data_IF_804657087073
#
_entry.id   IF_804657087073
#
_cell.length_a   1.000
_cell.length_b   1.000
_cell.length_c   1.000
_cell.angle_alpha   90.00
_cell.angle_beta   90.00
_cell.angle_gamma   90.00
#
_symmetry.space_group_name_H-M   'P 1'
#
loop_
_entity.id
_entity.type
_entity.pdbx_description
1 polymer ?
#
# COMPACT_ATOMS: atom_id res chain seq x y z
N UNK A 1 15.95 -13.37 -4.79
CA UNK A 1 15.75 -12.36 -5.72
C UNK A 1 15.39 -12.62 -6.79
N UNK A 2 14.45 -13.48 -7.56
CA UNK A 2 14.06 -14.07 -8.75
C UNK A 2 12.50 -13.20 -8.77
N UNK A 3 11.33 -12.86 -7.99
CA UNK A 3 10.19 -12.15 -7.62
C UNK A 3 10.57 -10.47 -7.89
N UNK A 4 11.13 -10.52 -6.59
CA UNK A 4 11.25 -8.89 -6.64
C UNK A 4 11.98 -7.98 -7.77
N UNK A 5 12.88 -8.83 -8.46
CA UNK A 5 13.67 -8.41 -9.85
C UNK A 5 12.19 -8.51 -11.16
N UNK A 6 11.37 -8.34 -10.92
CA UNK A 6 10.27 -8.54 -11.99
C UNK A 6 9.37 -7.41 -11.63
N UNK A 7 9.30 -6.93 -10.43
CA UNK A 7 7.93 -6.00 -9.87
C UNK A 7 8.66 -4.95 -10.69
N UNK A 8 10.18 -4.64 -10.48
CA UNK A 8 10.36 -3.32 -11.36
C UNK A 8 11.08 -3.23 -12.99
N UNK A 9 10.45 -3.99 -14.05
CA UNK A 9 10.32 -3.93 -15.25
C UNK A 9 9.17 -4.56 -15.57
N UNK A 10 8.07 -3.11 -15.34
CA UNK A 10 6.80 -2.91 -15.81
C UNK A 10 5.99 -2.66 -14.88
N UNK A 11 5.31 -1.26 -14.92
CA UNK A 11 3.79 -0.55 -14.10
C UNK A 11 3.34 -1.21 -14.56
N UNK A 12 2.68 -2.63 -13.70
CA UNK A 12 1.05 -2.61 -13.84
C UNK A 12 -0.03 -2.55 -12.76
N UNK A 13 0.19 -2.30 -11.51
CA UNK A 13 -0.39 -2.23 -10.97
C UNK A 13 -1.34 -0.42 -11.10
N UNK A 14 -2.31 -0.38 -10.90
CA UNK A 14 -2.75 0.52 -11.36
C UNK A 14 -2.60 2.42 -10.25
N UNK A 15 -2.41 3.00 -11.02
CA UNK A 15 -1.80 4.30 -9.63
C UNK A 15 -3.32 4.62 -9.10
N UNK A 16 -4.23 4.14 -8.40
CA UNK A 16 -5.00 3.97 -7.98
C UNK A 16 -4.59 2.92 -6.49
N UNK A 17 -4.66 2.13 -7.35
CA UNK A 17 -3.78 1.22 -6.37
C UNK A 17 -2.18 1.53 -5.56
N UNK A 18 -1.25 1.97 -6.22
CA UNK A 18 -0.30 2.28 -5.84
C UNK A 18 -0.57 3.66 -4.63
N UNK A 19 -1.29 4.79 -4.74
CA UNK A 19 -1.61 5.36 -3.90
C UNK A 19 -2.72 5.15 -2.64
N UNK A 20 -3.60 4.08 -2.92
CA UNK A 20 -3.87 3.22 -1.90
C UNK A 20 -2.71 2.60 -0.68
N UNK A 21 -2.07 1.96 -1.33
CA UNK A 21 -0.88 1.28 -0.40
C UNK A 21 0.09 2.58 0.51
N UNK A 22 0.15 3.34 -0.31
CA UNK A 22 0.79 4.55 -0.06
C UNK A 22 0.44 5.75 1.10
N UNK A 23 -0.95 5.96 1.29
CA UNK A 23 -1.64 6.13 1.78
C UNK A 23 -1.97 5.46 3.40
N UNK A 24 -2.03 4.07 2.96
CA UNK A 24 -2.42 3.27 4.10
C UNK A 24 -1.56 3.27 5.17
N UNK A 25 -0.38 3.28 4.80
CA UNK A 25 1.21 2.66 4.80
C UNK A 25 1.48 4.22 5.83
N UNK A 26 1.22 5.43 5.09
CA UNK A 26 1.16 7.02 5.69
C UNK A 26 0.42 7.01 6.77
N UNK A 27 -0.88 6.41 6.84
CA UNK A 27 -1.62 6.60 7.82
C UNK A 27 -1.21 5.66 9.30
N UNK A 28 -0.60 4.48 8.88
CA UNK A 28 -0.48 3.55 10.01
C UNK A 28 1.09 4.39 10.89
N UNK A 29 1.97 4.44 9.77
CA UNK A 29 3.42 5.40 10.51
C UNK A 29 3.24 6.40 10.64
N UNK A 30 1.70 7.36 10.95
CA UNK A 30 1.49 8.69 10.99
C UNK A 30 2.57 9.66 10.83
N UNK A 31 2.95 9.81 9.26
CA UNK A 31 3.30 10.51 8.77
C UNK A 31 2.16 11.84 7.90
N UNK A 32 2.16 12.92 8.50
CA UNK A 32 0.88 13.88 8.15
C UNK A 32 1.29 14.41 7.10
N UNK A 33 2.75 14.74 6.40
CA UNK A 33 2.92 14.92 4.64
C UNK A 33 2.89 14.44 4.19
N UNK A 34 3.57 12.73 4.27
CA UNK A 34 2.46 11.95 3.47
C UNK A 34 1.43 11.57 3.71
N UNK A 35 0.71 11.45 4.11
CA UNK A 35 -0.74 11.23 4.25
C UNK A 35 -1.53 12.65 3.78
N UNK A 36 -1.28 13.70 3.88
CA UNK A 36 -1.64 14.59 3.11
C UNK A 36 -1.38 14.45 0.86
N UNK A 37 -0.27 14.40 1.25
CA UNK A 37 0.45 13.99 0.39
C UNK A 37 -0.09 12.50 -1.23
N UNK A 38 -0.26 11.52 -0.90
CA UNK A 38 -0.99 10.94 -0.80
C UNK A 38 -2.50 10.26 -0.68
N UNK A 39 -3.17 10.84 -0.29
CA UNK A 39 -4.70 11.59 -0.14
C UNK A 39 -4.94 12.56 -1.29
N UNK A 40 -4.28 13.24 -1.85
CA UNK A 40 -4.31 14.22 -2.74
C UNK A 40 -4.42 13.36 -4.04
N UNK A 41 -3.53 13.32 -4.50
CA UNK A 41 -2.97 12.07 -5.32
C UNK A 41 -4.33 10.89 -5.63
N UNK A 42 -4.61 9.93 -3.94
CA UNK A 42 -5.34 8.86 -4.26
C UNK A 42 -6.56 9.63 -5.18
N UNK A 43 -7.03 10.71 -4.35
CA UNK A 43 -8.44 11.27 -5.03
C UNK A 43 -8.29 11.49 -6.59
N UNK A 44 -6.89 12.11 -7.08
CA UNK A 44 -6.89 12.40 -8.75
C UNK A 44 -6.78 11.53 -9.16
N UNK A 45 -6.21 10.43 -8.93
CA UNK A 45 -6.61 8.63 -9.53
C UNK A 45 -7.62 8.34 -9.39
N UNK A 46 -9.43 8.85 -8.75
CA UNK A 46 -10.21 8.08 -8.89
C UNK A 46 -10.99 7.58 -7.44
N UNK A 47 -9.59 7.61 -6.24
CA UNK A 47 -9.92 6.60 -5.65
C UNK A 47 -10.49 7.56 -3.94
N UNK A 48 -10.57 6.98 -3.28
CA UNK A 48 -11.46 7.71 -2.09
C UNK A 48 -9.87 8.00 -1.06
N UNK A 49 -9.62 9.14 -0.06
CA UNK A 49 -9.20 9.59 0.67
C UNK A 49 -9.12 8.85 2.27
N UNK A 50 -10.32 8.21 2.65
CA UNK A 50 -11.18 7.85 3.61
C UNK A 50 -10.78 6.05 3.86
N UNK A 51 -9.64 5.47 3.88
CA UNK A 51 -8.88 4.24 4.34
C UNK A 51 -8.76 3.59 5.16
N UNK A 52 -9.63 4.38 6.32
CA UNK A 52 -8.83 3.94 7.67
C UNK A 52 -9.90 3.23 7.91
N UNK A 53 -11.29 2.87 7.67
CA UNK A 53 -12.38 2.04 7.84
C UNK A 53 -12.50 0.83 6.59
N UNK A 54 -11.38 0.17 6.14
CA UNK A 54 -11.56 0.12 5.14
C UNK A 54 -12.25 -1.53 4.81
N UNK A 55 -12.21 -2.27 5.97
CA UNK A 55 -12.34 -3.64 6.68
C UNK A 55 -13.86 -3.94 6.61
N UNK A 56 -14.67 -2.53 6.78
CA UNK A 56 -16.13 -2.44 7.44
C UNK A 56 -16.72 -1.85 6.30
N UNK A 57 -16.25 -1.13 5.63
CA UNK A 57 -16.37 -0.23 4.15
C UNK A 57 -17.28 -0.67 3.31
N UNK A 58 -18.46 -1.30 2.62
CA UNK A 58 -18.75 -2.07 1.68
C UNK A 58 -18.39 -1.04 0.19
N UNK A 59 -18.06 0.16 0.67
CA UNK A 59 -17.38 1.06 -0.77
C UNK A 59 -15.62 -0.08 -2.00
N UNK A 60 -15.75 -0.45 -0.36
CA UNK A 60 -13.89 -1.26 -1.01
C UNK A 60 -14.51 -2.69 -1.62
N UNK A 61 -13.48 -2.22 -3.01
CA UNK A 61 -13.52 -3.85 -3.86
C UNK A 61 -12.48 -4.95 -3.29
N UNK A 62 -13.03 -6.27 -3.62
CA UNK A 62 -12.39 -7.15 -3.42
C UNK A 62 -10.60 -6.69 -3.55
N UNK A 63 -10.30 -6.34 -4.67
CA UNK A 63 -8.68 -6.24 -5.64
C UNK A 63 -8.64 -4.85 -4.69
N UNK A 64 -9.49 -3.86 -3.77
CA UNK A 64 -8.75 -2.83 -3.51
C UNK A 64 -8.56 -3.18 -1.66
N UNK A 65 -9.36 -4.16 -1.08
CA UNK A 65 -9.16 -4.85 0.09
C UNK A 65 -7.79 -5.39 0.57
N UNK A 66 -7.27 -6.19 -1.06
CA UNK A 66 -6.07 -7.27 -0.85
C UNK A 66 -4.94 -6.39 -0.79
N UNK A 67 -5.09 -5.08 -1.45
CA UNK A 67 -4.02 -4.16 -1.75
C UNK A 67 -3.55 -3.60 -0.35
N UNK A 68 -4.64 -3.49 0.57
CA UNK A 68 -5.12 -2.60 1.15
C UNK A 68 -4.33 -3.25 2.57
N UNK A 69 -4.92 -4.42 3.12
CA UNK A 69 -4.54 -6.06 3.51
C UNK A 69 -2.89 -6.27 3.86
N UNK A 70 -2.64 -6.17 2.63
CA UNK A 70 -1.56 -6.45 2.07
C UNK A 70 -0.34 -5.07 2.68
N UNK A 71 -0.08 -3.74 2.19
CA UNK A 71 -0.17 -2.77 2.26
C UNK A 71 -0.01 -2.71 3.62
N UNK A 72 -0.86 -2.85 4.95
CA UNK A 72 -0.88 -3.32 6.59
C UNK A 72 0.21 -4.28 6.86
N UNK A 73 -0.11 -5.21 6.20
CA UNK A 73 1.27 -6.49 6.42
C UNK A 73 2.47 -6.18 6.48
N UNK A 74 2.53 -5.67 5.50
CA UNK A 74 4.17 -5.14 4.99
C UNK A 74 4.43 -4.39 5.97
N UNK A 75 3.58 -3.42 6.45
CA UNK A 75 4.07 -2.44 6.97
C UNK A 75 4.39 -2.28 8.76
N UNK A 76 3.53 -3.79 8.75
CA UNK A 76 3.47 -3.79 10.58
C UNK A 76 4.29 -5.22 10.64
N UNK A 77 5.38 -5.59 9.54
CA UNK A 77 6.09 -6.57 9.00
C UNK A 77 7.39 -7.41 10.96
N UNK A 78 7.50 -6.19 11.35
CA UNK A 78 8.13 -6.56 12.68
C UNK A 78 7.24 -7.25 13.72
N UNK A 79 5.55 -6.61 13.27
CA UNK A 79 4.84 -7.60 14.71
C UNK A 79 4.79 -9.33 14.17
N UNK A 80 4.84 -9.73 13.12
CA UNK A 80 4.84 -11.39 12.59
C UNK A 80 4.80 -11.73 11.64
N UNK A 81 5.82 -10.87 10.50
CA UNK A 81 5.99 -11.28 9.44
C UNK A 81 4.40 -11.21 8.01
N UNK A 82 4.88 -10.89 7.35
CA UNK A 82 3.68 -11.10 6.18
C UNK A 82 2.23 -12.80 6.06
N UNK A 83 1.68 -12.63 6.80
CA UNK A 83 0.83 -14.21 6.70
C UNK A 83 0.61 -14.65 5.00
N UNK A 84 1.04 -16.16 5.50
CA UNK A 84 0.43 -16.78 3.60
C UNK A 84 -0.94 -16.33 3.55
N UNK A 85 -1.98 -16.56 4.22
CA UNK A 85 -3.49 -16.10 4.18
C UNK A 85 -3.18 -14.62 3.27
N UNK A 86 -2.37 -13.86 3.52
CA UNK A 86 -2.75 -12.30 3.34
C UNK A 86 -1.86 -12.34 1.88
N UNK A 87 -0.82 -13.08 1.50
CA UNK A 87 -0.30 -13.49 0.30
C UNK A 87 -1.07 -13.59 -0.79
N UNK A 88 -1.60 -14.98 -0.59
CA UNK A 88 -2.67 -16.09 -1.12
C UNK A 88 -3.59 -15.11 -1.39
N UNK A 89 -4.56 -14.21 -0.73
CA UNK A 89 -5.53 -13.37 -0.63
C UNK A 89 -5.31 -12.11 -2.16
N UNK A 90 -3.97 -11.72 -1.70
CA UNK A 90 -3.29 -10.47 -2.53
C UNK A 90 -3.31 -10.82 -4.17
N UNK A 91 -2.61 -12.65 -4.40
CA UNK A 91 -1.84 -13.03 -5.74
C UNK A 91 -3.36 -13.47 -6.35
N UNK A 92 -4.74 -13.84 -5.46
CA UNK A 92 -5.95 -14.24 -6.06
C UNK A 92 -6.97 -13.40 -6.72
N UNK A 93 -6.53 -12.16 -6.12
CA UNK A 93 -7.03 -10.84 -6.04
C UNK A 93 -6.86 -9.79 -7.45
N UNK A 94 -5.25 -9.44 -7.33
CA UNK A 94 -4.66 -8.90 -8.44
C UNK A 94 -3.62 -9.43 -9.16
N UNK A 95 -3.39 -10.67 -9.09
CA UNK A 95 -2.10 -11.61 -9.17
C UNK A 95 -0.70 -11.55 -9.09
N UNK A 96 -0.07 -12.26 -9.81
CA UNK A 96 1.66 -12.51 -8.17
C UNK A 96 2.45 -11.00 -9.31
N UNK A 97 2.48 -10.47 -10.07
CA UNK A 97 3.10 -9.20 -10.53
C UNK A 97 2.59 -8.01 -9.98
N UNK A 98 1.18 -7.79 -9.86
CA UNK A 98 0.72 -6.65 -8.98
C UNK A 98 0.59 -7.10 -7.28
N UNK A 99 0.99 -8.23 -6.86
CA UNK A 99 1.10 -8.68 -5.49
C UNK A 99 2.71 -8.46 -5.51
N UNK A 100 3.36 -8.33 -5.94
CA UNK A 100 4.96 -7.56 -5.73
C UNK A 100 5.34 -6.70 -5.92
N UNK A 101 4.14 -5.68 -6.38
CA UNK A 101 4.42 -4.09 -6.96
C UNK A 101 3.82 -3.55 -5.79
N UNK A 102 2.56 -4.32 -5.75
CA UNK A 102 2.17 -3.52 -3.91
C UNK A 102 3.11 -3.85 -2.76
N UNK A 103 4.19 -5.04 -2.93
CA UNK A 103 4.95 -5.28 -1.75
C UNK A 103 6.09 -3.81 -1.85
N UNK A 104 6.41 -3.83 -3.08
CA UNK A 104 7.15 -2.56 -3.78
C UNK A 104 6.98 -1.24 -3.45
N UNK A 105 5.67 -0.96 -3.69
CA UNK A 105 5.13 0.38 -3.38
C UNK A 105 5.04 0.64 -1.89
N UNK A 106 4.75 -0.39 -0.96
CA UNK A 106 4.52 -0.10 0.41
C UNK A 106 5.85 -0.46 1.33
N UNK A 107 6.91 -1.25 0.57
CA UNK A 107 8.69 -1.10 1.01
C UNK A 107 9.03 0.54 0.95
N UNK A 108 8.90 0.79 -0.49
CA UNK A 108 9.69 2.32 -0.64
C UNK A 108 8.60 3.51 0.18
N UNK A 109 6.98 3.46 0.37
CA UNK A 109 6.68 4.78 1.39
C UNK A 109 7.39 4.28 2.34
N UNK A 110 7.07 2.64 3.56
CA UNK A 110 7.62 3.20 4.52
C UNK A 110 8.84 3.69 5.00
N UNK A 111 9.91 3.59 3.68
CA UNK A 111 11.27 4.29 3.84
C UNK A 111 11.13 5.99 3.88
N UNK A 112 10.27 6.68 2.89
CA UNK A 112 9.79 7.76 2.60
C UNK A 112 9.21 8.16 4.11
N UNK A 113 7.88 7.70 4.78
CA UNK A 113 7.65 8.19 6.15
C UNK A 113 8.68 8.34 6.85
N UNK A 114 9.45 7.03 7.24
CA UNK A 114 10.88 7.01 8.43
C UNK A 114 11.38 8.53 8.23
N UNK A 115 12.01 9.10 6.42
CA UNK A 115 12.42 10.25 6.44
C UNK A 115 11.90 11.73 6.70
N UNK A 116 10.53 11.29 6.16
CA UNK A 116 9.49 13.06 6.42
C UNK A 116 9.61 13.16 7.80
N UNK A 117 9.09 11.92 8.44
CA UNK A 117 9.04 11.84 10.09
C UNK A 117 10.29 12.63 10.70
N UNK A 118 11.60 11.75 10.64
CA UNK A 118 12.61 12.27 11.09
C UNK A 118 13.25 13.77 10.69
N UNK A 119 13.04 14.03 9.72
CA UNK A 119 12.60 15.14 9.02
C UNK A 119 12.13 16.28 9.42
N UNK A 120 10.83 16.23 10.35
CA UNK A 120 9.75 16.60 10.70
C UNK A 120 8.82 17.41 9.71
N UNK A 121 8.71 17.21 8.56
CA UNK A 121 7.89 17.37 7.89
C UNK A 121 6.10 17.53 8.10
N UNK A 122 6.01 18.37 7.38
CA UNK A 122 4.24 18.60 7.89
C UNK A 122 3.38 19.08 6.77
#
# INVERSE_FOLDING_TARGET
>A
MGALGKAVDGVDLPVGFVELVRLRCSQINGCTYCIRLHGEAAVAAGETRDVSDWRTDPAFTEPERAVLALAEAVTLVHDGHVPDTVLDAAIHAIGEVRTQQVVWAATVVNAYNRLAISARLT
#
